data_IF_975975398119
#
_entry.id   IF_975975398119
#
_cell.length_a   1.000
_cell.length_b   1.000
_cell.length_c   1.000
_cell.angle_alpha   90.00
_cell.angle_beta   90.00
_cell.angle_gamma   90.00
#
_symmetry.space_group_name_H-M   'P 1'
#
loop_
_entity.id
_entity.type
_entity.pdbx_description
1 polymer ?
#
# COMPACT_ATOMS: atom_id res chain seq x y z
N UNK A 1 23.71 13.78 5.39
CA UNK A 1 23.14 12.74 5.98
C UNK A 1 21.88 12.93 6.10
N UNK A 2 21.43 13.92 7.05
CA UNK A 2 20.04 14.09 7.85
C UNK A 2 19.07 14.50 6.49
N UNK A 3 19.42 15.24 5.17
CA UNK A 3 19.36 15.94 4.19
C UNK A 3 18.49 14.27 3.38
N UNK A 4 19.65 13.29 3.45
CA UNK A 4 19.16 12.30 2.32
C UNK A 4 18.24 11.39 3.47
N UNK A 5 18.08 11.44 5.04
CA UNK A 5 16.97 10.59 5.55
C UNK A 5 15.76 11.16 5.58
N UNK A 6 15.48 12.63 5.45
CA UNK A 6 14.30 13.43 5.41
C UNK A 6 13.64 13.57 3.93
N UNK A 7 14.39 13.32 3.18
CA UNK A 7 14.24 12.94 1.91
C UNK A 7 13.16 11.37 1.64
N UNK A 8 13.75 10.78 1.89
CA UNK A 8 13.42 9.10 2.42
C UNK A 8 12.28 9.03 2.46
N UNK A 9 11.81 10.38 4.15
CA UNK A 9 10.77 9.65 5.17
C UNK A 9 9.86 10.42 4.05
N UNK A 10 9.91 11.83 3.64
CA UNK A 10 8.70 12.68 2.54
C UNK A 10 8.88 11.47 1.41
N UNK A 11 9.56 10.96 0.82
CA UNK A 11 9.10 9.89 -0.08
C UNK A 11 8.27 8.26 0.40
N UNK A 12 8.39 8.07 1.61
CA UNK A 12 7.77 7.13 2.31
C UNK A 12 6.38 7.39 2.56
N UNK A 13 5.95 8.68 2.93
CA UNK A 13 4.60 9.03 3.05
C UNK A 13 3.81 9.45 2.18
N UNK A 14 4.43 9.65 0.83
CA UNK A 14 4.17 10.42 -0.18
C UNK A 14 3.51 8.91 -1.05
N UNK A 15 4.17 7.97 -0.96
CA UNK A 15 3.97 6.61 -1.79
C UNK A 15 2.99 5.66 -1.08
N UNK A 16 3.18 6.01 0.44
CA UNK A 16 1.80 5.55 1.79
C UNK A 16 0.28 6.33 0.88
N UNK A 17 0.62 7.08 0.70
CA UNK A 17 -0.77 8.19 0.37
C UNK A 17 -1.15 7.78 -0.79
N UNK A 18 -0.40 6.86 -1.87
CA UNK A 18 -0.64 6.76 -3.25
C UNK A 18 -1.23 5.29 -2.99
N UNK A 19 -0.49 4.60 -2.32
CA UNK A 19 -1.17 3.02 -2.23
C UNK A 19 -2.86 3.39 -1.67
N UNK A 20 -2.92 3.93 -0.69
CA UNK A 20 -4.34 4.39 -0.44
C UNK A 20 -5.49 5.09 -1.46
N UNK A 21 -4.61 5.74 -2.66
CA UNK A 21 -5.62 6.51 -3.34
C UNK A 21 -5.77 5.77 -4.46
N UNK A 22 -4.42 4.58 -4.27
CA UNK A 22 -4.93 3.38 -6.08
C UNK A 22 -6.02 1.93 -5.40
N UNK A 23 -5.98 2.21 -3.63
CA UNK A 23 -7.28 1.36 -2.41
C UNK A 23 -8.56 1.57 -3.50
N UNK A 24 -8.30 3.15 -2.96
CA UNK A 24 -9.71 3.69 -3.42
C UNK A 24 -10.31 3.49 -5.10
N UNK A 25 -9.60 3.91 -5.87
CA UNK A 25 -10.18 3.63 -7.11
C UNK A 25 -10.45 2.74 -7.43
N UNK A 26 -9.64 1.74 -7.11
CA UNK A 26 -9.75 0.44 -7.38
C UNK A 26 -11.26 -0.11 -6.57
N UNK A 27 -11.46 -0.02 -5.25
CA UNK A 27 -12.85 0.00 -5.01
C UNK A 27 -13.90 0.65 -5.31
N UNK A 28 -13.64 1.65 -6.39
CA UNK A 28 -14.84 2.54 -6.94
C UNK A 28 -15.41 1.94 -8.24
N UNK A 29 -14.13 1.18 -8.84
CA UNK A 29 -13.67 0.39 -10.17
C UNK A 29 -14.87 -1.13 -9.76
N UNK A 30 -14.16 -1.48 -8.90
CA UNK A 30 -15.35 -3.04 -8.43
C UNK A 30 -16.67 -2.58 -8.21
N UNK A 31 -17.16 -1.61 -7.66
CA UNK A 31 -18.43 -1.29 -7.28
C UNK A 31 -19.63 -0.90 -8.81
N UNK A 32 -18.43 -0.31 -10.00
CA UNK A 32 -19.01 0.22 -10.72
C UNK A 32 -19.38 -1.09 -11.89
N UNK A 33 -18.51 -1.90 -11.65
CA UNK A 33 -18.51 -2.98 -12.31
C UNK A 33 -19.92 -3.96 -11.97
N UNK A 34 -19.45 -4.13 -10.65
CA UNK A 34 -21.18 -4.63 -9.79
C UNK A 34 -22.65 -4.00 -10.47
N UNK A 35 -22.75 -2.66 -10.51
CA UNK A 35 -23.53 -2.38 -11.00
C UNK A 35 -23.97 -2.27 -12.43
N UNK A 36 -22.83 -2.37 -12.90
CA UNK A 36 -23.23 -2.81 -14.74
C UNK A 36 -23.79 -4.28 -15.08
N UNK A 37 -23.24 -5.17 -13.98
CA UNK A 37 -23.47 -6.41 -14.01
C UNK A 37 -24.42 -6.88 -13.68
N UNK A 38 -25.51 -5.89 -12.18
CA UNK A 38 -26.66 -6.41 -12.13
C UNK A 38 -27.64 -5.96 -12.94
N UNK A 39 -27.60 -4.72 -14.23
CA UNK A 39 -28.20 -4.34 -14.40
C UNK A 39 -28.62 -5.08 -15.78
N UNK A 40 -27.24 -5.53 -16.30
CA UNK A 40 -27.93 -6.34 -17.45
C UNK A 40 -28.37 -7.96 -17.16
N UNK A 41 -28.27 -8.39 -16.12
CA UNK A 41 -28.25 -9.56 -15.36
C UNK A 41 -29.72 -9.71 -16.30
N UNK A 42 -31.08 -8.98 -16.22
CA UNK A 42 -32.22 -9.50 -16.32
C UNK A 42 -32.51 -9.52 -17.89
N UNK A 43 -31.38 -9.84 -19.01
CA UNK A 43 -31.29 -9.71 -20.20
C UNK A 43 -30.50 -11.22 -20.55
N UNK A 44 -30.18 -11.51 -19.44
CA UNK A 44 -29.03 -12.76 -19.72
C UNK A 44 -29.16 -14.15 -18.92
N UNK A 45 -29.89 -15.05 -19.94
CA UNK A 45 -30.89 -15.76 -19.16
C UNK A 45 -29.47 -17.51 -20.12
N UNK A 46 -29.24 -18.29 -19.15
CA UNK A 46 -28.32 -19.48 -19.70
C UNK A 46 -27.04 -19.49 -19.35
N UNK A 47 -26.36 -18.93 -21.15
CA UNK A 47 -24.90 -19.35 -21.03
C UNK A 47 -24.07 -17.78 -20.40
N UNK A 48 -24.52 -16.69 -20.47
CA UNK A 48 -23.85 -15.25 -20.03
C UNK A 48 -24.13 -15.25 -18.58
N UNK A 49 -24.89 -15.84 -17.91
CA UNK A 49 -24.60 -15.70 -16.36
C UNK A 49 -23.34 -16.51 -16.52
N UNK A 50 -23.31 -17.70 -17.10
CA UNK A 50 -21.94 -18.59 -16.40
C UNK A 50 -20.61 -17.96 -16.70
N UNK A 51 -20.19 -17.14 -17.70
CA UNK A 51 -19.50 -16.26 -18.51
C UNK A 51 -19.76 -14.87 -17.08
N UNK A 52 -20.58 -14.31 -16.97
CA UNK A 52 -20.86 -13.23 -15.82
C UNK A 52 -20.01 -13.80 -14.70
N UNK A 53 -20.53 -15.35 -13.77
CA UNK A 53 -19.89 -15.73 -12.92
C UNK A 53 -18.47 -15.86 -12.65
N UNK A 54 -18.10 -16.24 -13.52
CA UNK A 54 -16.34 -16.55 -14.26
C UNK A 54 -15.89 -15.64 -14.15
N UNK A 55 -16.21 -14.16 -14.80
CA UNK A 55 -15.25 -13.06 -14.86
C UNK A 55 -15.31 -12.05 -13.26
N UNK A 56 -16.53 -11.94 -12.31
CA UNK A 56 -16.41 -12.18 -11.36
C UNK A 56 -15.51 -12.77 -9.97
N UNK A 57 -15.28 -14.12 -10.42
CA UNK A 57 -14.30 -14.51 -9.65
C UNK A 57 -13.25 -14.52 -9.85
N UNK A 58 -12.63 -14.18 -10.84
CA UNK A 58 -11.54 -13.54 -11.98
C UNK A 58 -11.27 -12.50 -11.39
N UNK A 59 -12.28 -11.69 -11.14
CA UNK A 59 -11.81 -10.07 -10.99
C UNK A 59 -11.21 -10.44 -9.28
N UNK A 60 -12.67 -10.62 -8.51
CA UNK A 60 -12.67 -11.14 -6.92
C UNK A 60 -10.81 -11.65 -6.81
N UNK A 61 -10.50 -12.04 -7.52
CA UNK A 61 -9.00 -12.79 -7.05
C UNK A 61 -8.05 -11.86 -8.01
N UNK A 62 -8.33 -10.87 -8.39
CA UNK A 62 -7.52 -9.83 -8.69
C UNK A 62 -7.20 -8.67 -7.76
N UNK A 63 -8.50 -8.17 -7.06
CA UNK A 63 -8.45 -7.53 -6.34
C UNK A 63 -7.96 -7.41 -5.27
N UNK A 64 -8.02 -8.83 -4.67
CA UNK A 64 -7.42 -9.90 -3.55
C UNK A 64 -5.84 -9.58 -3.74
N UNK A 65 -5.40 -9.96 -4.60
CA UNK A 65 -3.91 -10.07 -5.33
C UNK A 65 -3.59 -8.29 -4.81
N UNK A 66 -4.52 -7.39 -5.34
CA UNK A 66 -3.84 -5.77 -5.88
C UNK A 66 -3.71 -5.08 -3.96
N UNK A 67 -5.13 -5.74 -3.04
CA UNK A 67 -5.07 -5.09 -2.14
C UNK A 67 -3.57 -5.52 -0.96
N UNK A 68 -3.79 -6.85 -1.28
CA UNK A 68 -2.24 -7.75 -0.47
C UNK A 68 -0.84 -7.12 -0.97
N UNK A 69 -0.68 -7.22 -2.15
CA UNK A 69 0.49 -6.51 -2.90
C UNK A 69 0.73 -4.86 -2.29
N UNK A 70 -0.34 -3.97 -1.88
CA UNK A 70 -0.60 -2.53 -1.62
C UNK A 70 -0.43 -2.89 -0.46
N UNK A 71 -1.22 -3.43 0.51
CA UNK A 71 -0.74 -4.02 2.26
C UNK A 71 0.99 -4.28 2.47
N UNK A 72 1.42 -5.06 1.43
CA UNK A 72 2.69 -5.34 1.73
C UNK A 72 3.71 -4.33 1.70
N UNK A 73 3.51 -3.27 0.39
CA UNK A 73 4.23 -2.31 0.16
C UNK A 73 3.85 -1.35 1.31
N UNK A 74 3.01 -1.32 2.05
CA UNK A 74 2.54 -0.63 3.06
C UNK A 74 3.26 -0.59 4.63
N UNK A 75 3.22 -1.47 4.89
CA UNK A 75 4.16 -2.25 5.93
C UNK A 75 5.47 -2.75 5.48
N UNK A 76 5.87 -2.62 4.22
CA UNK A 76 7.20 -2.85 4.29
C UNK A 76 8.22 -0.80 4.17
N UNK A 77 6.96 0.37 3.75
CA UNK A 77 7.44 1.31 3.92
C UNK A 77 7.64 1.82 5.58
N UNK A 78 6.48 1.20 6.14
CA UNK A 78 6.24 1.57 7.79
C UNK A 78 7.49 0.58 8.31
N UNK A 79 8.04 -0.43 7.86
CA UNK A 79 9.33 -1.27 8.81
C UNK A 79 10.32 -0.31 8.65
N UNK A 80 10.42 -0.02 7.04
CA UNK A 80 11.74 0.92 6.87
C UNK A 80 11.90 2.26 7.34
N UNK A 81 10.47 3.03 7.74
CA UNK A 81 10.72 4.47 8.76
C UNK A 81 10.81 3.91 9.69
N UNK A 82 10.30 2.85 10.50
CA UNK A 82 10.80 2.48 11.90
C UNK A 82 12.09 2.22 11.65
N UNK A 83 12.90 1.53 11.10
CA UNK A 83 14.38 1.04 11.42
C UNK A 83 15.25 2.47 10.80
N UNK A 84 14.69 3.14 10.55
CA UNK A 84 15.51 4.70 10.06
C UNK A 84 15.46 5.32 11.07
N UNK A 85 14.17 5.39 11.81
CA UNK A 85 14.36 6.15 13.07
C UNK A 85 15.11 5.48 14.36
N UNK A 86 15.30 4.31 14.28
CA UNK A 86 16.08 3.76 15.20
C UNK A 86 17.43 3.74 14.83
N UNK A 87 17.82 3.72 13.63
CA UNK A 87 19.37 4.19 13.15
C UNK A 87 19.66 5.49 13.44
N UNK A 88 18.67 6.28 13.42
CA UNK A 88 19.14 7.93 14.08
C UNK A 88 18.86 8.03 15.20
N UNK A 89 18.43 7.24 16.09
CA UNK A 89 18.53 7.35 17.72
C UNK A 89 19.97 6.57 18.21
N UNK A 90 20.23 5.30 17.80
CA UNK A 90 21.66 4.98 17.87
C UNK A 90 22.56 5.41 17.48
N UNK A 91 22.64 6.16 16.67
CA UNK A 91 23.74 7.14 16.13
C UNK A 91 23.87 7.90 16.89
N UNK A 92 22.75 9.21 17.29
CA UNK A 92 22.83 10.20 18.45
C UNK A 92 23.04 9.70 19.47
N UNK A 93 22.75 8.54 20.08
CA UNK A 93 23.82 7.76 20.81
C UNK A 93 24.82 7.51 21.13
N UNK A 94 25.48 7.14 20.06
CA UNK A 94 26.83 6.91 20.22
C UNK A 94 27.67 8.17 20.31
N UNK A 95 27.51 9.07 19.21
CA UNK A 95 27.50 10.49 19.22
C UNK A 95 28.10 11.34 20.67
N UNK A 96 26.90 10.80 21.40
CA UNK A 96 26.74 11.56 22.90
C UNK A 96 27.17 10.93 23.67
N UNK A 97 27.75 9.06 23.23
CA UNK A 97 28.22 8.89 24.05
C UNK A 97 29.76 9.02 24.25
N UNK A 98 30.08 9.03 22.78
CA UNK A 98 31.76 9.17 22.13
C UNK A 98 31.61 10.77 22.97
N UNK A 99 31.45 11.37 23.13
CA UNK A 99 31.61 13.36 23.11
C UNK A 99 31.22 13.04 24.79
N UNK A 100 30.81 12.51 26.01
CA UNK A 100 30.63 12.14 26.88
C UNK A 100 32.01 11.36 27.53
N UNK A 101 32.16 10.60 26.62
CA UNK A 101 33.85 9.91 26.41
C UNK A 101 35.23 10.86 26.37
N UNK A 102 34.93 11.57 25.91
CA UNK A 102 36.09 12.77 25.09
C UNK A 102 36.25 13.78 26.07
N UNK A 103 35.27 14.21 26.87
CA UNK A 103 35.75 14.95 28.10
C UNK A 103 37.34 15.06 28.91
N UNK A 104 38.19 15.79 28.60
CA UNK A 104 38.70 16.70 27.57
C UNK A 104 37.25 17.98 27.25
#
# INVERSE_FOLDING_TARGET
MSDQMRTTVETMEATSRRVSDVRAEIHGLLSTLRGEVEGIRGGWEGSAAIAFHSLMERWDGSANKLNQALEAISENIKSNSVSYDGAQQDHTSSLNNVAGSLNI
#
